data_IF_928790799444
#
_entry.id   IF_928790799444
#
_cell.length_a   1.000
_cell.length_b   1.000
_cell.length_c   1.000
_cell.angle_alpha   90.00
_cell.angle_beta   90.00
_cell.angle_gamma   90.00
#
_symmetry.space_group_name_H-M   'P 1'
#
loop_
_entity.id
_entity.type
_entity.pdbx_description
1 polymer ?
#
# COMPACT_ATOMS: atom_id res chain seq x y z
N UNK A 1 28.86 -18.63 31.61
CA UNK A 1 28.95 -17.43 31.50
C UNK A 1 28.04 -16.64 32.26
N UNK A 2 28.68 -16.25 33.46
CA UNK A 2 27.61 -15.52 34.26
C UNK A 2 27.21 -13.46 33.46
N UNK A 3 26.47 -13.32 33.67
CA UNK A 3 25.94 -12.41 32.73
C UNK A 3 26.42 -10.48 33.74
N UNK A 4 27.17 -9.81 33.14
CA UNK A 4 27.56 -8.76 33.15
C UNK A 4 26.37 -7.73 33.23
N UNK A 5 25.49 -7.86 34.86
CA UNK A 5 24.88 -6.79 34.73
C UNK A 5 24.92 -5.76 35.64
N UNK A 6 25.66 -4.60 35.16
CA UNK A 6 25.58 -3.51 35.46
C UNK A 6 23.98 -2.67 34.64
N UNK A 7 23.15 -2.72 35.81
CA UNK A 7 21.95 -2.17 35.70
C UNK A 7 22.31 -0.94 35.21
N UNK A 8 22.16 -0.44 33.67
CA UNK A 8 22.25 0.36 32.80
C UNK A 8 21.45 1.24 33.00
N UNK A 9 19.66 1.16 33.30
CA UNK A 9 18.61 1.63 33.88
C UNK A 9 18.37 2.84 34.55
N UNK A 10 19.81 3.25 35.46
CA UNK A 10 19.68 4.74 35.44
C UNK A 10 21.38 5.00 35.67
N UNK A 11 21.75 4.66 34.43
CA UNK A 11 23.50 5.13 34.08
C UNK A 11 23.53 6.10 32.94
N UNK A 12 22.83 5.48 31.60
CA UNK A 12 22.66 6.46 30.50
C UNK A 12 21.88 7.70 30.62
N UNK A 13 21.22 8.38 31.15
CA UNK A 13 20.43 9.11 31.35
C UNK A 13 21.22 10.06 32.51
N UNK A 14 22.11 9.93 33.33
CA UNK A 14 22.44 10.63 34.49
C UNK A 14 24.68 10.91 33.63
N UNK A 15 24.89 9.71 32.86
CA UNK A 15 25.68 10.14 31.70
C UNK A 15 25.73 11.68 30.81
N UNK A 16 24.54 11.05 30.31
CA UNK A 16 24.24 12.02 29.09
C UNK A 16 23.31 13.39 29.81
N UNK A 17 23.64 13.86 31.09
CA UNK A 17 23.09 14.90 32.17
C UNK A 17 24.21 15.96 31.49
N UNK A 18 23.92 17.02 31.23
CA UNK A 18 24.77 18.07 30.40
C UNK A 18 26.01 18.89 31.10
N UNK A 19 25.45 18.57 32.99
CA UNK A 19 26.13 19.26 33.71
C UNK A 19 27.20 17.99 33.70
N UNK A 20 27.24 16.73 34.29
CA UNK A 20 27.65 15.67 34.00
C UNK A 20 28.98 15.74 32.70
N UNK A 21 28.51 15.76 32.03
CA UNK A 21 29.40 15.93 30.91
C UNK A 21 30.07 17.26 30.69
N UNK A 22 29.68 18.17 31.45
CA UNK A 22 30.46 19.64 31.27
C UNK A 22 31.76 19.40 32.44
N UNK A 23 31.61 18.47 33.19
CA UNK A 23 32.12 18.43 34.26
C UNK A 23 33.36 17.75 34.21
N UNK A 24 33.51 16.39 33.74
CA UNK A 24 34.33 15.49 32.77
C UNK A 24 35.18 15.86 32.07
N UNK A 25 34.48 16.76 31.48
CA UNK A 25 35.36 17.64 30.11
C UNK A 25 35.92 18.81 30.72
N UNK A 26 35.65 19.85 31.71
CA UNK A 26 36.71 20.48 32.52
C UNK A 26 37.76 19.41 33.40
N UNK A 27 37.09 18.68 34.27
CA UNK A 27 38.44 17.58 34.75
C UNK A 27 39.48 17.18 33.47
N UNK A 28 38.93 16.87 32.10
CA UNK A 28 40.10 16.07 31.58
C UNK A 28 40.49 16.99 30.91
N UNK A 29 39.92 18.29 30.08
CA UNK A 29 40.45 19.43 29.28
C UNK A 29 41.41 20.28 29.84
N UNK A 30 40.40 21.48 30.21
CA UNK A 30 40.87 22.15 31.26
C UNK A 30 39.78 23.16 32.29
N UNK A 31 40.26 23.99 32.94
CA UNK A 31 39.43 24.60 33.93
C UNK A 31 38.66 26.21 32.84
N UNK A 32 39.02 25.84 31.67
CA UNK A 32 38.54 26.95 30.56
C UNK A 32 37.39 26.29 30.01
N UNK A 33 37.64 25.14 30.36
CA UNK A 33 36.23 24.87 29.31
C UNK A 33 35.39 25.03 29.93
N UNK A 34 34.57 26.58 29.56
CA UNK A 34 33.32 27.25 29.67
C UNK A 34 32.32 26.96 28.79
N UNK A 35 31.18 26.09 29.45
CA UNK A 35 29.77 26.29 28.65
C UNK A 35 28.95 27.93 28.83
N UNK A 36 28.47 28.47 27.83
CA UNK A 36 28.01 29.71 28.00
C UNK A 36 27.06 29.67 29.10
N UNK A 37 26.97 28.66 29.99
CA UNK A 37 26.24 28.57 31.57
C UNK A 37 24.81 29.41 31.66
N UNK A 38 23.65 29.13 30.56
CA UNK A 38 22.36 29.39 30.30
C UNK A 38 21.87 28.05 30.67
N UNK A 39 20.63 28.51 31.32
CA UNK A 39 19.54 27.28 31.22
C UNK A 39 18.71 26.58 29.91
N UNK A 40 19.76 26.89 29.03
CA UNK A 40 19.41 26.28 27.71
C UNK A 40 20.51 24.67 27.18
N UNK A 41 21.89 24.95 27.94
CA UNK A 41 22.62 23.77 28.01
C UNK A 41 21.99 22.32 27.75
N UNK A 42 22.18 21.58 26.73
CA UNK A 42 21.68 20.78 26.18
C UNK A 42 22.90 19.60 26.39
N UNK A 43 22.64 18.32 26.09
CA UNK A 43 23.95 17.25 25.87
C UNK A 43 24.58 17.43 24.42
N UNK A 44 23.79 17.80 23.44
CA UNK A 44 23.99 18.41 22.18
C UNK A 44 24.95 19.51 22.46
N UNK A 45 24.57 20.66 22.99
CA UNK A 45 25.49 22.21 23.13
C UNK A 45 26.62 21.67 23.56
N UNK A 46 26.92 20.96 25.09
CA UNK A 46 28.10 20.35 25.50
C UNK A 46 29.06 19.49 24.72
N UNK A 47 28.52 19.07 23.67
CA UNK A 47 29.05 17.67 22.89
C UNK A 47 29.32 18.94 21.71
N UNK A 48 28.76 19.62 21.29
CA UNK A 48 29.52 20.52 20.08
C UNK A 48 30.55 21.21 20.65
N UNK A 49 30.41 21.85 21.71
CA UNK A 49 31.61 22.61 22.45
C UNK A 49 32.96 21.81 22.77
N UNK A 50 32.46 20.27 22.99
CA UNK A 50 33.42 19.48 23.20
C UNK A 50 34.49 19.26 21.83
N UNK A 51 33.07 19.45 20.61
CA UNK A 51 34.00 19.11 19.32
C UNK A 51 34.67 20.64 18.98
N UNK A 52 33.71 21.74 18.64
CA UNK A 52 34.82 22.90 18.60
C UNK A 52 36.21 23.01 19.58
N UNK A 53 36.01 22.92 20.73
CA UNK A 53 37.57 22.87 21.27
C UNK A 53 38.53 21.69 20.49
N UNK A 54 38.32 20.60 20.32
CA UNK A 54 39.21 19.87 19.45
C UNK A 54 39.40 20.62 18.47
N UNK A 55 38.26 21.16 17.96
CA UNK A 55 38.97 22.15 16.46
C UNK A 55 40.09 23.29 16.63
N UNK A 56 39.43 23.53 17.60
CA UNK A 56 40.92 25.38 18.14
C UNK A 56 41.87 24.56 18.68
N UNK A 57 42.02 23.53 19.52
CA UNK A 57 43.04 23.22 20.46
C UNK A 57 44.45 22.46 19.59
N UNK A 58 44.54 22.38 18.13
CA UNK A 58 45.34 22.06 17.25
C UNK A 58 45.63 20.90 17.47
N UNK A 59 44.19 19.72 17.48
CA UNK A 59 44.66 18.42 18.24
C UNK A 59 45.42 17.68 16.75
N UNK A 60 45.85 18.31 16.05
CA UNK A 60 46.62 17.42 14.70
C UNK A 60 47.47 16.08 15.12
N UNK A 61 47.76 15.94 16.75
CA UNK A 61 48.32 14.75 17.65
C UNK A 61 47.26 13.41 17.12
N UNK A 62 45.73 13.37 16.77
CA UNK A 62 44.85 12.18 16.95
C UNK A 62 43.84 12.57 15.63
N UNK A 63 44.28 11.91 14.22
CA UNK A 63 44.00 11.94 13.34
C UNK A 63 42.42 10.71 13.70
N UNK A 64 42.97 10.25 14.69
CA UNK A 64 41.75 8.61 15.31
C UNK A 64 40.09 9.56 15.83
N UNK A 65 40.60 10.86 16.70
CA UNK A 65 39.66 10.98 17.71
C UNK A 65 38.74 12.15 16.32
N UNK A 66 39.13 12.21 15.09
CA UNK A 66 38.63 13.28 14.51
C UNK A 66 37.90 12.15 13.53
N UNK A 67 38.22 10.51 13.14
CA UNK A 67 37.11 9.17 12.91
C UNK A 67 36.31 8.86 14.09
N UNK A 68 36.70 9.08 15.45
CA UNK A 68 35.29 8.60 15.83
C UNK A 68 34.53 9.80 16.36
N UNK A 69 34.95 11.15 16.19
CA UNK A 69 33.96 11.93 16.26
C UNK A 69 32.83 11.90 15.15
N UNK A 70 33.39 11.60 13.72
CA UNK A 70 32.15 11.16 12.54
C UNK A 70 31.26 10.12 12.87
N UNK A 71 31.61 9.39 13.85
CA UNK A 71 30.85 8.49 14.07
C UNK A 71 29.23 8.46 15.51
N UNK A 72 29.89 9.66 16.36
CA UNK A 72 29.24 10.15 17.28
C UNK A 72 28.36 11.10 16.75
N UNK A 73 26.94 10.47 16.51
CA UNK A 73 25.69 10.94 15.90
C UNK A 73 24.72 11.61 17.26
N UNK A 74 24.71 13.30 17.55
CA UNK A 74 24.30 13.79 18.97
C UNK A 74 22.78 13.51 19.03
N UNK A 75 22.08 13.67 17.90
CA UNK A 75 21.00 13.21 17.55
C UNK A 75 20.03 12.03 18.22
N UNK A 76 21.01 11.11 17.94
CA UNK A 76 20.75 9.44 18.53
C UNK A 76 20.93 9.33 19.49
N UNK A 77 22.10 10.29 20.07
CA UNK A 77 22.22 9.88 21.56
C UNK A 77 21.37 10.68 22.47
N UNK A 78 20.31 11.80 22.72
CA UNK A 78 19.61 12.09 22.70
C UNK A 78 18.44 11.04 23.30
N UNK A 79 18.28 10.72 21.52
CA UNK A 79 17.39 9.58 21.92
C UNK A 79 17.36 8.31 22.89
N UNK A 80 18.56 8.32 23.27
CA UNK A 80 18.55 7.03 23.67
C UNK A 80 19.80 6.21 23.54
N UNK A 81 20.30 6.09 22.20
CA UNK A 81 20.99 5.04 21.92
C UNK A 81 22.64 4.87 22.74
N UNK A 82 22.45 3.58 22.85
CA UNK A 82 23.46 3.13 23.87
C UNK A 82 24.93 3.10 23.17
N UNK A 83 24.79 2.66 21.48
CA UNK A 83 26.04 2.78 20.72
C UNK A 83 26.69 4.43 21.22
N UNK A 84 26.35 5.43 21.03
CA UNK A 84 26.25 6.79 21.33
C UNK A 84 27.10 7.05 22.27
N UNK A 85 26.55 6.52 23.40
CA UNK A 85 27.03 7.02 24.68
C UNK A 85 28.48 6.07 24.71
N UNK A 86 28.45 4.72 24.20
CA UNK A 86 29.58 4.12 24.37
C UNK A 86 30.93 4.60 23.13
N UNK A 87 30.27 5.41 22.20
CA UNK A 87 31.57 6.26 21.48
C UNK A 87 31.72 7.28 22.09
N UNK A 88 30.59 8.11 22.61
CA UNK A 88 31.19 9.13 23.61
C UNK A 88 31.86 8.83 24.86
N UNK A 89 31.76 8.16 25.21
CA UNK A 89 32.68 7.43 26.69
C UNK A 89 34.13 7.01 26.16
N UNK A 90 34.10 6.30 24.73
CA UNK A 90 35.90 6.16 24.25
C UNK A 90 36.44 7.36 23.72
N UNK A 91 35.51 7.99 23.13
CA UNK A 91 36.34 9.75 23.08
C UNK A 91 36.65 10.31 23.78
N UNK A 92 35.93 10.05 25.25
CA UNK A 92 36.54 10.90 26.65
C UNK A 92 37.77 10.33 27.14
N UNK A 93 37.67 8.86 27.23
CA UNK A 93 38.33 8.23 27.68
C UNK A 93 39.97 8.45 27.16
N UNK A 94 40.14 7.78 25.53
CA UNK A 94 41.24 8.64 24.91
C UNK A 94 41.48 9.87 24.81
N UNK A 95 40.76 11.14 24.83
CA UNK A 95 40.74 12.65 25.55
C UNK A 95 41.80 12.23 26.58
N UNK A 96 41.07 11.70 27.94
CA UNK A 96 41.85 11.89 28.82
C UNK A 96 43.34 11.08 29.08
N UNK A 97 43.00 9.90 28.41
CA UNK A 97 44.48 9.04 28.46
C UNK A 97 45.78 10.09 27.64
N UNK A 98 45.65 10.72 26.52
CA UNK A 98 46.24 10.82 25.65
C UNK A 98 46.62 12.58 25.72
N UNK A 99 45.96 13.26 26.83
CA UNK A 99 46.01 14.68 26.79
C UNK A 99 46.65 14.95 28.06
N UNK A 100 46.30 16.61 28.04
CA UNK A 100 47.03 17.46 29.48
C UNK A 100 47.28 16.56 31.02
N UNK A 101 45.93 16.08 31.12
CA UNK A 101 45.72 15.62 32.38
C UNK A 101 45.91 13.79 32.30
N UNK A 102 46.91 13.55 31.66
CA UNK A 102 46.93 11.91 31.13
C UNK A 102 47.18 11.06 32.58
N UNK A 103 48.12 11.69 33.74
CA UNK A 103 48.82 11.01 34.80
C UNK A 103 47.36 11.10 35.64
N UNK A 104 46.07 12.06 35.47
CA UNK A 104 44.73 11.50 36.29
C UNK A 104 44.01 10.50 36.12
N UNK A 105 44.05 10.32 34.41
CA UNK A 105 43.24 9.13 33.60
C UNK A 105 44.08 7.66 34.45
N UNK A 106 45.47 7.88 34.32
CA UNK A 106 46.22 6.73 34.43
C UNK A 106 46.09 6.24 36.10
N UNK A 107 45.92 7.34 36.75
CA UNK A 107 45.79 6.67 38.48
C UNK A 107 44.26 6.17 38.34
N UNK A 108 43.47 7.05 37.76
CA UNK A 108 41.59 6.41 37.52
C UNK A 108 41.51 4.90 36.72
N UNK A 109 42.55 4.78 35.97
CA UNK A 109 42.15 3.73 35.62
C UNK A 109 42.98 2.41 35.97
N UNK A 110 43.98 2.58 36.91
CA UNK A 110 44.38 2.01 37.90
C UNK A 110 44.05 1.35 39.42
N UNK A 111 42.98 2.50 39.39
CA UNK A 111 41.80 2.23 40.63
C UNK A 111 40.98 0.83 40.09
N UNK A 112 40.98 0.27 39.11
CA UNK A 112 39.85 -0.19 38.71
C UNK A 112 40.13 -1.51 38.42
N UNK A 113 38.99 -2.74 38.93
CA UNK A 113 39.11 -3.95 39.07
C UNK A 113 40.14 -4.45 37.61
N UNK A 114 40.67 -5.34 37.78
CA UNK A 114 41.21 -5.90 36.64
C UNK A 114 40.85 -6.40 35.51
N UNK A 115 39.80 -6.89 35.58
CA UNK A 115 38.87 -7.45 34.28
C UNK A 115 38.59 -6.25 33.52
N UNK A 116 37.74 -4.93 34.47
CA UNK A 116 37.45 -3.70 33.82
C UNK A 116 38.82 -3.14 33.16
N UNK A 117 39.84 -2.86 34.03
CA UNK A 117 41.20 -2.70 33.45
C UNK A 117 41.54 -3.36 32.34
N UNK A 118 41.50 -4.34 31.92
CA UNK A 118 41.86 -5.24 30.58
C UNK A 118 40.54 -5.02 29.48
N UNK A 119 39.52 -4.74 29.96
CA UNK A 119 38.79 -4.05 28.69
C UNK A 119 38.99 -2.55 28.11
N UNK A 120 39.49 -2.02 29.08
CA UNK A 120 39.24 -0.83 28.88
C UNK A 120 41.41 -0.58 28.20
N UNK A 121 42.04 -0.95 28.61
CA UNK A 121 43.69 -1.33 27.87
C UNK A 121 42.92 -1.96 26.56
N UNK A 122 42.23 -2.50 26.24
CA UNK A 122 42.00 -3.36 24.83
C UNK A 122 41.28 -2.07 23.77
N UNK A 123 40.28 -1.28 24.85
CA UNK A 123 39.76 -0.23 24.12
C UNK A 123 40.57 0.86 23.67
N UNK A 124 41.39 1.07 24.43
CA UNK A 124 43.00 2.19 24.44
C UNK A 124 43.57 2.06 23.50
N UNK A 125 44.49 0.34 23.67
CA UNK A 125 45.46 0.46 23.12
C UNK A 125 45.56 -1.17 22.89
N UNK A 126 44.57 -1.72 22.45
CA UNK A 126 44.27 -2.96 21.60
C UNK A 126 44.07 -2.50 20.49
N UNK A 127 45.09 -2.43 19.90
CA UNK A 127 46.04 -2.85 18.42
C UNK A 127 47.31 -2.29 18.07
N UNK A 128 48.57 -2.16 18.59
CA UNK A 128 49.75 -1.71 18.36
C UNK A 128 49.92 -2.31 16.76
N UNK A 129 48.88 -2.96 16.31
CA UNK A 129 49.02 -3.47 14.81
C UNK A 129 47.87 -3.29 14.42
N UNK A 130 46.98 -1.77 14.17
CA UNK A 130 46.79 -1.39 13.19
C UNK A 130 44.99 -0.80 13.82
N UNK A 131 45.02 0.04 14.58
CA UNK A 131 44.17 1.00 14.36
C UNK A 131 42.86 1.09 13.48
N UNK A 132 42.28 0.04 13.46
CA UNK A 132 41.33 -0.64 12.89
C UNK A 132 39.95 -1.12 13.17
N UNK A 133 39.99 -2.14 14.11
CA UNK A 133 39.33 -3.54 15.20
C UNK A 133 37.94 -2.42 15.73
N UNK A 134 37.89 -1.21 16.27
CA UNK A 134 36.29 -0.54 17.02
C UNK A 134 36.07 0.04 15.69
N UNK A 135 36.63 0.73 14.64
CA UNK A 135 35.92 0.97 13.80
C UNK A 135 35.58 0.11 12.77
N UNK A 136 35.87 -0.86 12.82
CA UNK A 136 35.59 -2.11 12.12
C UNK A 136 34.59 -2.86 12.28
N UNK A 137 34.74 -2.71 13.60
CA UNK A 137 33.64 -3.64 14.62
C UNK A 137 32.30 -2.41 14.52
N UNK A 138 32.43 -1.27 14.63
CA UNK A 138 31.11 -0.54 14.53
C UNK A 138 31.08 -0.53 13.30
N UNK A 139 31.67 -0.46 12.26
CA UNK A 139 30.94 -0.64 10.53
C UNK A 139 30.55 -1.76 10.39
N UNK A 140 31.08 -2.77 10.72
CA UNK A 140 30.63 -3.97 10.38
C UNK A 140 28.88 -4.18 10.97
N UNK A 141 29.17 -3.84 12.52
CA UNK A 141 27.58 -3.80 12.76
C UNK A 141 26.80 -2.83 11.89
N UNK A 142 27.39 -2.10 11.44
CA UNK A 142 26.24 -0.84 10.73
C UNK A 142 26.21 -1.32 9.25
N UNK A 143 26.91 -2.17 8.77
CA UNK A 143 26.34 -2.82 7.93
C UNK A 143 25.59 -3.95 7.46
N UNK A 144 25.41 -4.82 9.02
CA UNK A 144 24.91 -5.93 8.96
C UNK A 144 23.28 -5.43 9.10
N UNK A 145 23.23 -4.42 10.06
CA UNK A 145 22.32 -3.58 10.66
C UNK A 145 21.31 -2.91 8.97
N UNK A 146 22.15 -2.28 7.91
CA UNK A 146 21.90 -2.23 6.66
C UNK A 146 21.47 -3.11 5.74
N UNK A 147 22.27 -4.09 5.77
CA UNK A 147 21.27 -4.80 5.23
C UNK A 147 20.21 -5.82 5.53
N UNK A 148 19.86 -5.95 7.02
CA UNK A 148 18.75 -6.24 7.51
C UNK A 148 17.51 -5.20 7.14
N UNK A 149 17.40 -4.23 6.81
CA UNK A 149 16.58 -3.17 6.68
C UNK A 149 16.78 -3.35 5.55
N UNK A 150 17.79 -3.43 4.74
CA UNK A 150 17.57 -3.25 3.50
C UNK A 150 16.64 -4.97 2.53
N UNK A 151 17.13 -6.01 3.44
CA UNK A 151 15.90 -7.31 3.06
C UNK A 151 14.46 -7.23 3.41
N UNK A 152 14.45 -5.96 4.61
CA UNK A 152 13.15 -5.93 4.74
C UNK A 152 12.08 -5.12 4.06
N UNK A 153 13.03 -3.72 3.71
CA UNK A 153 12.38 -2.99 2.60
C UNK A 153 12.33 -4.25 1.35
N UNK A 154 12.95 -4.82 0.93
CA UNK A 154 13.04 -5.81 -0.24
C UNK A 154 11.50 -6.39 -0.58
N UNK A 155 11.40 -7.14 0.68
CA UNK A 155 10.33 -7.90 0.76
C UNK A 155 9.13 -7.52 1.12
N UNK A 156 8.93 -6.27 1.62
CA UNK A 156 7.84 -5.03 1.36
C UNK A 156 7.64 -4.55 0.06
N UNK A 157 8.36 -4.58 -0.71
CA UNK A 157 8.27 -3.67 -1.73
C UNK A 157 8.04 -4.98 -3.01
N UNK A 158 8.82 -6.22 -2.68
CA UNK A 158 7.98 -7.69 -3.20
C UNK A 158 6.05 -7.97 -3.23
N UNK A 159 6.05 -7.62 -1.82
CA UNK A 159 4.57 -7.70 -1.59
C UNK A 159 3.54 -7.12 -2.18
N UNK A 160 4.14 -5.71 -2.13
CA UNK A 160 3.63 -4.86 -2.85
C UNK A 160 3.11 -4.35 -4.44
N UNK A 161 3.73 -5.40 -5.41
CA UNK A 161 4.23 -5.38 -6.89
C UNK A 161 2.98 -6.65 -6.51
N UNK A 162 2.67 -7.77 -5.83
CA UNK A 162 2.05 -8.84 -6.07
C UNK A 162 0.91 -8.42 -6.07
N UNK A 163 0.44 -7.62 -4.94
CA UNK A 163 -0.97 -7.03 -4.94
C UNK A 163 -0.87 -5.48 -6.19
N UNK A 164 -0.23 -5.12 -6.54
CA UNK A 164 -0.17 -4.37 -7.72
C UNK A 164 -0.65 -5.13 -8.76
N UNK A 165 -0.01 -6.44 -8.92
CA UNK A 165 -0.18 -7.39 -9.93
C UNK A 165 -1.94 -8.12 -9.42
N UNK A 166 -2.16 -8.40 -8.97
CA UNK A 166 -3.39 -8.47 -8.53
C UNK A 166 -4.69 -7.94 -8.50
N UNK A 167 -4.24 -6.59 -8.19
CA UNK A 167 -5.61 -5.26 -8.72
C UNK A 167 -5.72 -4.97 -10.08
N UNK A 168 -4.56 -4.98 -10.99
CA UNK A 168 -4.53 -5.20 -12.27
C UNK A 168 -5.13 -6.04 -13.02
N UNK A 169 -5.19 -7.27 -12.90
CA UNK A 169 -6.25 -8.60 -13.27
C UNK A 169 -7.62 -8.02 -12.70
N UNK A 170 -7.71 -8.10 -11.61
CA UNK A 170 -9.19 -7.05 -11.25
C UNK A 170 -9.76 -6.00 -12.23
N UNK A 171 -8.58 -5.39 -12.34
CA UNK A 171 -9.57 -3.93 -12.98
C UNK A 171 -9.72 -4.32 -14.51
N UNK A 172 -8.41 -5.03 -15.06
CA UNK A 172 -9.03 -6.07 -16.56
C UNK A 172 -10.72 -6.50 -16.79
N UNK A 173 -10.58 -7.35 -15.28
CA UNK A 173 -11.75 -8.09 -15.10
C UNK A 173 -13.28 -7.24 -15.48
N UNK A 174 -13.29 -5.73 -14.26
CA UNK A 174 -13.73 -4.60 -14.14
C UNK A 174 -14.67 -3.92 -15.73
N UNK A 175 -13.01 -3.97 -16.40
CA UNK A 175 -13.29 -3.32 -17.83
C UNK A 175 -14.03 -4.32 -18.81
N UNK A 176 -13.75 -5.57 -18.84
CA UNK A 176 -14.55 -6.50 -19.50
C UNK A 176 -16.05 -6.20 -18.74
N UNK A 177 -16.69 -6.41 -17.63
CA UNK A 177 -17.70 -6.28 -17.22
C UNK A 177 -18.73 -5.10 -17.99
N UNK A 178 -17.38 -4.19 -17.82
CA UNK A 178 -18.23 -3.09 -18.18
C UNK A 178 -19.09 -2.77 -19.55
N UNK A 179 -18.03 -3.33 -20.39
CA UNK A 179 -18.19 -3.85 -21.94
C UNK A 179 -19.63 -4.69 -21.82
N UNK A 180 -19.92 -5.30 -21.13
CA UNK A 180 -20.83 -6.28 -21.18
C UNK A 180 -22.79 -5.58 -21.01
N UNK A 181 -22.13 -4.68 -19.91
CA UNK A 181 -23.21 -3.92 -19.31
C UNK A 181 -23.48 -3.00 -20.53
N UNK A 182 -22.64 -2.01 -21.31
CA UNK A 182 -23.36 -1.51 -22.58
C UNK A 182 -23.42 -2.23 -23.40
N UNK A 183 -23.23 -3.38 -23.54
CA UNK A 183 -23.63 -4.12 -24.96
C UNK A 183 -25.02 -4.51 -24.68
N UNK A 184 -25.59 -4.69 -23.17
CA UNK A 184 -26.85 -5.06 -22.99
C UNK A 184 -27.53 -4.35 -22.81
N UNK A 185 -27.39 -3.13 -22.67
CA UNK A 185 -27.84 -1.40 -22.52
C UNK A 185 -28.51 -1.48 -23.89
N UNK A 186 -27.61 -0.90 -24.89
CA UNK A 186 -27.56 -1.50 -26.53
C UNK A 186 -28.76 -2.17 -26.78
N UNK A 187 -28.85 -3.47 -26.36
CA UNK A 187 -29.64 -4.22 -26.30
C UNK A 187 -31.12 -4.04 -26.19
N UNK A 188 -31.22 -3.72 -24.57
CA UNK A 188 -32.59 -2.98 -24.30
C UNK A 188 -33.01 -1.84 -24.77
N UNK A 189 -32.14 -0.92 -25.71
CA UNK A 189 -32.74 -0.01 -26.12
C UNK A 189 -33.04 -0.39 -27.62
N UNK A 190 -32.81 -1.26 -28.15
CA UNK A 190 -32.89 -1.69 -29.36
C UNK A 190 -34.92 -2.38 -29.12
N UNK A 191 -34.90 -2.84 -27.95
CA UNK A 191 -35.89 -3.70 -27.43
C UNK A 191 -37.27 -2.38 -27.03
N UNK A 192 -36.74 -1.50 -26.80
CA UNK A 192 -37.39 -0.37 -26.29
C UNK A 192 -38.16 0.26 -27.72
N UNK A 193 -37.32 0.57 -28.67
CA UNK A 193 -37.77 0.92 -29.80
C UNK A 193 -38.69 0.39 -30.23
N UNK A 194 -38.52 -1.58 -30.43
CA UNK A 194 -39.33 -2.30 -30.77
C UNK A 194 -40.58 -2.21 -30.23
N UNK A 195 -40.76 -2.31 -28.93
CA UNK A 195 -41.86 -1.93 -28.53
C UNK A 195 -42.49 -1.05 -29.00
N UNK A 196 -42.01 0.21 -29.02
CA UNK A 196 -42.80 1.24 -29.15
C UNK A 196 -43.24 1.01 -30.83
N UNK A 197 -42.65 0.77 -31.69
CA UNK A 197 -43.08 0.61 -32.69
C UNK A 197 -44.06 -0.85 -32.78
N UNK A 198 -44.55 -1.66 -32.27
CA UNK A 198 -45.42 -2.59 -31.80
C UNK A 198 -46.61 -1.61 -31.38
N UNK A 199 -46.41 -0.96 -30.66
CA UNK A 199 -47.49 0.21 -29.99
C UNK A 199 -47.90 0.45 -31.10
N UNK A 200 -47.57 1.42 -31.74
CA UNK A 200 -47.91 2.27 -32.90
C UNK A 200 -48.96 0.91 -34.02
N UNK A 201 -48.51 0.19 -34.12
CA UNK A 201 -48.59 -0.98 -35.01
C UNK A 201 -49.93 -1.23 -34.59
N UNK A 202 -49.97 -1.87 -33.10
CA UNK A 202 -51.07 -2.16 -32.53
C UNK A 202 -52.22 -1.03 -32.51
N UNK A 203 -52.07 -0.02 -32.69
CA UNK A 203 -53.05 1.36 -32.65
C UNK A 203 -53.91 1.33 -34.06
N UNK A 204 -53.18 0.99 -34.60
CA UNK A 204 -53.61 1.18 -36.43
C UNK A 204 -54.61 -0.10 -36.40
N UNK A 205 -53.75 -1.20 -36.14
CA UNK A 205 -54.80 -2.17 -36.36
C UNK A 205 -55.89 -2.42 -35.43
N UNK A 206 -56.52 -1.72 -34.30
CA UNK A 206 -57.40 -1.09 -33.61
C UNK A 206 -58.50 -0.08 -34.10
N UNK A 207 -57.92 0.81 -34.24
CA UNK A 207 -58.39 1.92 -35.22
C UNK A 207 -58.85 1.09 -36.62
N UNK A 208 -58.30 0.19 -37.53
CA UNK A 208 -58.87 -0.24 -38.56
C UNK A 208 -59.89 -1.34 -38.46
N UNK A 209 -59.60 -2.21 -37.13
CA UNK A 209 -61.28 -2.89 -36.94
C UNK A 209 -62.37 -2.14 -36.02
N UNK A 210 -62.03 -0.80 -35.39
CA UNK A 210 -63.27 0.09 -35.30
C UNK A 210 -63.96 0.06 -36.62
N UNK A 211 -62.89 0.58 -37.76
CA UNK A 211 -63.74 1.25 -39.20
C UNK A 211 -64.16 0.20 -39.48
N UNK A 212 -63.88 -1.54 -39.66
CA UNK A 212 -64.50 -2.18 -40.21
C UNK A 212 -65.64 -2.56 -39.18
N UNK A 213 -65.96 -2.72 -38.40
CA UNK A 213 -66.98 -2.72 -37.23
C UNK A 213 -68.02 -1.98 -37.81
N UNK A 214 -67.42 -0.74 -38.25
CA UNK A 214 -68.73 0.32 -38.82
C UNK A 214 -68.95 0.26 -40.20
N UNK A 215 -67.79 0.24 -40.84
CA UNK A 215 -68.36 -0.44 -42.33
C UNK A 215 -69.28 -1.21 -42.38
N UNK A 216 -69.00 -2.97 -41.21
CA UNK A 216 -70.27 -3.55 -41.33
C UNK A 216 -71.76 -3.35 -40.98
N UNK A 217 -71.49 -3.06 -40.01
CA UNK A 217 -72.83 -2.34 -39.28
C UNK A 217 -73.92 -1.47 -39.93
N UNK A 218 -72.70 -0.65 -40.89
CA UNK A 218 -73.59 0.14 -42.48
C UNK A 218 -73.92 -0.84 -43.24
N UNK A 219 -73.26 -1.56 -43.53
CA UNK A 219 -73.84 -2.56 -45.07
C UNK A 219 -74.99 -3.16 -44.28
N UNK A 220 -75.26 -3.84 -43.04
CA UNK A 220 -76.67 -4.44 -42.75
C UNK A 220 -77.74 -3.35 -42.20
N UNK A 221 -77.23 -2.03 -42.68
CA UNK A 221 -78.29 -1.15 -42.50
C UNK A 221 -79.18 -1.19 -44.17
N UNK A 222 -78.57 -0.98 -44.81
CA UNK A 222 -78.47 -1.48 -46.58
C UNK A 222 -79.08 -2.23 -46.78
N UNK A 223 -78.43 -3.27 -46.27
CA UNK A 223 -79.23 -5.38 -46.64
C UNK A 223 -79.87 -5.49 -45.16
N UNK A 224 -80.77 -5.30 -44.76
CA UNK A 224 -81.62 -5.49 -43.57
C UNK A 224 -81.58 -7.40 -43.97
N UNK A 225 -81.61 -7.89 -42.68
CA UNK A 225 -82.00 -9.58 -43.08
C UNK A 225 -83.21 -9.87 -42.82
N UNK A 226 -83.46 -10.23 -44.13
CA UNK A 226 -84.85 -10.51 -44.27
C UNK A 226 -85.15 -10.99 -43.36
N UNK A 227 -86.88 -11.19 -43.19
CA UNK A 227 -87.56 -11.93 -42.48
C UNK A 227 -87.46 -13.34 -42.87
N UNK A 228 -86.53 -14.30 -41.91
CA UNK A 228 -86.65 -15.82 -42.37
C UNK A 228 -87.11 -16.45 -43.34
N UNK A 229 -86.88 -16.18 -44.77
CA UNK A 229 -87.10 -16.67 -45.57
C UNK A 229 -86.11 -18.17 -45.35
N UNK A 230 -86.86 -19.45 -44.64
CA UNK A 230 -85.83 -20.28 -44.67
C UNK A 230 -85.40 -20.69 -46.40
N UNK A 231 -84.13 -20.23 -46.67
CA UNK A 231 -83.34 -20.71 -47.77
C UNK A 231 -83.66 -22.20 -47.28
N UNK A 232 -84.15 -23.20 -48.40
CA UNK A 232 -83.47 -24.57 -47.91
C UNK A 232 -82.70 -24.42 -48.88
N UNK A 233 -81.06 -24.44 -47.99
CA UNK A 233 -80.12 -24.58 -48.83
C UNK A 233 -80.69 -26.32 -49.65
N UNK A 234 -81.08 -26.73 -50.28
CA UNK A 234 -81.07 -27.38 -51.29
C UNK A 234 -79.20 -27.88 -50.46
N UNK A 235 -79.17 -28.82 -50.46
CA UNK A 235 -77.61 -29.81 -50.79
C UNK A 235 -77.60 -30.18 -51.81
N UNK A 236 -77.30 -29.42 -53.08
CA UNK A 236 -76.98 -29.71 -54.14
C UNK A 236 -75.52 -30.16 -53.72
N UNK A 237 -75.12 -31.67 -53.52
CA UNK A 237 -74.05 -31.84 -53.67
C UNK A 237 -73.83 -31.61 -55.06
N UNK A 238 -73.04 -30.49 -55.03
CA UNK A 238 -72.03 -30.30 -56.23
C UNK A 238 -70.35 -30.63 -55.86
N UNK A 239 -70.33 -32.07 -56.27
CA UNK A 239 -68.76 -32.10 -56.36
C UNK A 239 -68.51 -31.10 -57.03
N UNK A 240 -68.04 -29.77 -56.15
CA UNK A 240 -66.83 -29.00 -56.67
C UNK A 240 -65.98 -30.10 -56.69
N UNK A 241 -65.37 -30.97 -57.72
CA UNK A 241 -63.77 -31.10 -57.88
C UNK A 241 -62.76 -30.49 -58.39
N UNK A 242 -62.56 -29.21 -57.51
CA UNK A 242 -61.80 -28.46 -58.28
C UNK A 242 -60.05 -28.69 -57.28
N UNK A 243 -59.05 -29.66 -57.92
CA UNK A 243 -57.78 -29.50 -57.43
C UNK A 243 -57.05 -28.68 -56.45
N UNK A 244 -57.25 -27.43 -57.00
CA UNK A 244 -56.59 -26.19 -56.58
C UNK A 244 -56.97 -26.09 -54.77
N UNK A 245 -58.20 -25.77 -55.17
CA UNK A 245 -59.13 -25.81 -53.18
C UNK A 245 -59.10 -26.83 -52.54
N UNK A 246 -58.31 -27.56 -52.75
CA UNK A 246 -58.13 -28.77 -51.69
C UNK A 246 -56.71 -28.81 -51.78
N UNK A 247 -55.61 -28.57 -52.65
CA UNK A 247 -54.01 -28.28 -52.30
C UNK A 247 -54.05 -27.29 -51.33
N UNK A 248 -54.83 -25.53 -51.56
CA UNK A 248 -55.13 -24.79 -50.68
C UNK A 248 -55.23 -25.38 -49.42
N UNK A 249 -56.70 -25.65 -49.17
CA UNK A 249 -57.03 -26.06 -47.63
C UNK A 249 -56.01 -27.24 -47.30
N UNK A 250 -55.22 -28.30 -47.75
CA UNK A 250 -54.39 -28.92 -47.30
C UNK A 250 -53.17 -28.21 -46.97
N UNK A 251 -52.71 -27.24 -47.70
CA UNK A 251 -51.60 -26.47 -47.58
C UNK A 251 -51.71 -25.56 -46.49
N UNK A 252 -53.17 -24.55 -45.95
CA UNK A 252 -53.58 -23.98 -44.87
C UNK A 252 -53.49 -24.79 -43.44
N UNK A 253 -53.69 -26.07 -43.72
CA UNK A 253 -53.91 -26.94 -42.58
C UNK A 253 -52.30 -27.51 -41.96
N UNK A 254 -51.50 -27.73 -43.24
CA UNK A 254 -50.24 -27.81 -42.83
C UNK A 254 -49.53 -26.44 -41.89
N UNK A 255 -49.80 -25.40 -42.87
CA UNK A 255 -49.51 -24.06 -41.88
C UNK A 255 -49.80 -23.77 -40.61
N UNK A 256 -51.20 -24.06 -39.89
CA UNK A 256 -51.52 -23.85 -39.06
C UNK A 256 -50.95 -24.90 -37.51
N UNK A 257 -51.11 -26.65 -38.44
CA UNK A 257 -50.20 -27.43 -37.99
C UNK A 257 -48.45 -26.74 -37.12
N UNK A 258 -47.98 -26.64 -38.48
CA UNK A 258 -46.19 -25.95 -37.93
C UNK A 258 -46.36 -24.91 -37.21
N UNK A 259 -47.18 -24.10 -36.97
CA UNK A 259 -47.45 -22.83 -36.40
C UNK A 259 -47.52 -23.78 -34.80
N UNK A 260 -48.77 -23.90 -34.91
CA UNK A 260 -48.94 -24.63 -33.58
C UNK A 260 -48.09 -25.65 -33.18
N UNK A 261 -46.96 -26.61 -33.24
CA UNK A 261 -45.50 -26.90 -33.07
C UNK A 261 -44.90 -25.98 -32.70
N UNK A 262 -44.26 -24.76 -33.50
CA UNK A 262 -43.92 -24.06 -32.66
C UNK A 262 -44.08 -22.99 -31.41
N UNK A 263 -45.56 -22.81 -31.61
CA UNK A 263 -45.92 -21.85 -30.30
C UNK A 263 -45.74 -22.81 -29.09
N UNK A 264 -46.13 -24.14 -29.45
CA UNK A 264 -45.83 -25.08 -28.54
C UNK A 264 -44.15 -25.61 -27.16
N UNK A 265 -43.45 -25.08 -28.47
CA UNK A 265 -41.84 -25.22 -27.96
C UNK A 265 -41.68 -24.07 -26.99
N UNK A 266 -41.92 -22.81 -26.76
CA UNK A 266 -42.20 -21.47 -26.98
C UNK A 266 -42.57 -21.47 -25.10
N UNK A 267 -43.24 -22.37 -24.89
CA UNK A 267 -44.29 -21.96 -23.83
C UNK A 267 -43.69 -23.75 -22.62
#
# INVERSE_FOLDING_TARGET
MPGCSVGLEGGFSRLCDPKVLALVFRLILDDEFELAGGEGDTAISVVDRLVEYFHIAEVNRFDELSRLRLLLDVERLTQGDSRQLYILCILVVRIGVFGLKSSLCASAVSMLKQEDRLELERAIYGDAAGDVHVENSILVKELSRMDSELQQSNGRAQALEKELCRLQRLNSSMEQHLRLVDDANDALQLHRDEIERLKITNKRYKDSILQWERDFAQLQRYNPPSPTRRVRIAHHDHQLHNPQQQQELVYLQWQYNTLTQWISKLI
#
